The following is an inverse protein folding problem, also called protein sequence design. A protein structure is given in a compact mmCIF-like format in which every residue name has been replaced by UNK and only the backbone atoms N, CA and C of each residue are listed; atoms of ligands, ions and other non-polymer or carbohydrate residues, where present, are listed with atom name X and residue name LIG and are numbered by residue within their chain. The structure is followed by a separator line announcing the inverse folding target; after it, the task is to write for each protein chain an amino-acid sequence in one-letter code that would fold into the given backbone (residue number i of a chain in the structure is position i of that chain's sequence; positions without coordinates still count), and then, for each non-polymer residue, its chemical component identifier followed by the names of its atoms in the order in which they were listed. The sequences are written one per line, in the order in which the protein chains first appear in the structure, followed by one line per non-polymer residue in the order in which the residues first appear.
data_IF_066674340587
#
_entry.id   IF_066674340587
#
_cell.length_a   1.000
_cell.length_b   1.000
_cell.length_c   1.000
_cell.angle_alpha   90.00
_cell.angle_beta   90.00
_cell.angle_gamma   90.00
#
_symmetry.space_group_name_H-M   'P 1'
#
loop_
_entity.id
_entity.type
_entity.pdbx_description
1 polymer ?
#
# COMPACT_ATOMS: atom_id res chain seq x y z
N UNK A 1 -1.90 8.09 18.19
CA UNK A 1 -1.41 7.89 16.43
C UNK A 1 -2.46 7.49 15.55
N UNK A 2 -2.82 8.69 14.77
CA UNK A 2 -3.92 8.34 13.85
C UNK A 2 -3.69 7.64 12.70
N UNK A 3 -4.89 6.58 12.16
CA UNK A 3 -4.93 5.63 10.86
C UNK A 3 -3.67 6.39 9.74
N UNK A 4 -3.62 7.54 9.79
CA UNK A 4 -2.71 7.99 8.60
C UNK A 4 -1.16 7.50 8.70
N UNK A 5 -1.01 7.82 10.20
CA UNK A 5 0.59 7.71 10.80
C UNK A 5 1.21 6.25 10.28
N UNK A 6 0.01 5.72 10.78
CA UNK A 6 0.30 4.04 10.65
C UNK A 6 0.02 3.72 8.92
N UNK A 7 -0.93 4.63 8.25
CA UNK A 7 -0.59 3.99 6.42
C UNK A 7 0.35 4.83 5.68
N UNK A 8 1.11 5.85 6.41
CA UNK A 8 2.36 6.21 5.64
C UNK A 8 3.66 5.36 5.95
N UNK A 9 3.70 4.72 7.21
CA UNK A 9 4.69 3.38 7.55
C UNK A 9 4.63 2.61 6.92
N UNK A 10 3.14 2.03 6.91
CA UNK A 10 3.05 0.66 5.59
C UNK A 10 3.33 1.22 4.44
N UNK A 11 3.03 3.01 3.88
CA UNK A 11 3.63 2.47 2.44
C UNK A 11 5.14 2.79 2.47
N UNK A 12 5.55 3.40 3.24
CA UNK A 12 7.33 3.08 3.42
C UNK A 12 8.11 2.47 3.14
N UNK A 13 7.23 1.09 4.52
CA UNK A 13 7.63 -0.50 4.20
C UNK A 13 7.44 -1.18 2.52
N UNK A 14 6.20 -0.68 2.08
CA UNK A 14 6.14 -1.39 1.00
C UNK A 14 7.23 -0.35 -0.20
N UNK A 15 7.68 0.37 -0.13
CA UNK A 15 8.51 0.96 -1.41
C UNK A 15 9.92 0.34 -0.67
N UNK A 16 10.41 0.27 0.29
CA UNK A 16 11.70 -0.62 0.68
C UNK A 16 11.70 -2.22 0.46
N UNK A 17 10.45 -2.92 0.85
CA UNK A 17 10.10 -4.40 0.26
C UNK A 17 10.47 -4.18 -1.28
N UNK A 18 9.57 -3.21 -1.76
CA UNK A 18 9.93 -2.96 -3.61
C UNK A 18 11.21 -3.46 -3.87
N UNK A 19 11.86 -2.11 -3.29
CA UNK A 19 13.60 -1.70 -3.50
C UNK A 19 14.43 -2.57 -3.55
N UNK A 20 13.97 -4.26 -2.24
CA UNK A 20 14.56 -5.19 -1.73
C UNK A 20 14.20 -6.50 -2.72
N UNK A 21 13.77 -6.17 -3.73
CA UNK A 21 13.02 -7.02 -4.76
C UNK A 21 12.18 -7.86 -3.45
N UNK A 22 11.64 -8.40 -2.23
CA UNK A 22 10.72 -9.10 -1.45
C UNK A 22 8.81 -9.30 -2.17
N UNK A 23 8.98 -8.25 -2.81
CA UNK A 23 7.41 -7.72 -2.98
C UNK A 23 8.00 -7.99 -4.91
N UNK A 24 6.76 -9.12 -5.40
CA UNK A 24 7.09 -9.20 -6.82
C UNK A 24 6.10 -8.96 -7.59
N UNK A 25 6.78 -7.79 -8.42
CA UNK A 25 5.37 -6.82 -9.26
C UNK A 25 4.75 -8.11 -10.57
N UNK A 26 5.12 -9.24 -10.52
CA UNK A 26 5.12 -10.40 -11.27
C UNK A 26 3.73 -11.01 -10.98
N UNK A 27 3.41 -11.05 -9.33
CA UNK A 27 2.40 -11.43 -8.47
C UNK A 27 1.68 -12.52 -9.31
N UNK A 28 1.58 -13.88 -9.17
CA UNK A 28 0.37 -14.66 -10.19
C UNK A 28 -1.01 -14.21 -9.27
N UNK A 29 -2.25 -13.80 -9.86
CA UNK A 29 -3.16 -13.43 -8.52
C UNK A 29 -4.23 -12.52 -8.46
N UNK A 30 -3.37 -10.98 -9.18
CA UNK A 30 -3.46 -9.96 -10.19
C UNK A 30 -4.03 -9.57 -10.85
N UNK A 31 -4.85 -9.05 -11.49
CA UNK A 31 -5.21 -8.77 -12.65
C UNK A 31 -5.00 -7.24 -12.97
N UNK A 32 -4.58 -6.35 -12.01
CA UNK A 32 -4.33 -5.36 -11.81
C UNK A 32 -3.14 -4.33 -10.83
N UNK A 33 -2.21 -3.44 -11.31
CA UNK A 33 -1.15 -3.37 -10.49
C UNK A 33 -1.56 -2.19 -9.16
N UNK A 34 -2.81 -1.77 -9.55
CA UNK A 34 -3.50 -1.08 -8.43
C UNK A 34 -3.87 -1.70 -7.03
N UNK A 35 -4.96 -2.51 -7.54
CA UNK A 35 -4.96 -3.71 -6.73
C UNK A 35 -4.10 -4.42 -5.79
N UNK A 36 -2.98 -4.71 -6.69
CA UNK A 36 -2.13 -5.19 -5.65
C UNK A 36 -1.26 -4.59 -5.14
N UNK A 37 -0.89 -2.94 -5.54
CA UNK A 37 -0.34 -2.49 -4.87
C UNK A 37 -1.19 -1.93 -3.26
N UNK A 38 -2.48 -1.95 -3.45
CA UNK A 38 -3.62 -1.59 -2.24
C UNK A 38 -3.34 -2.94 -1.22
N UNK A 39 -3.38 -4.21 -1.77
CA UNK A 39 -3.36 -5.43 -1.02
C UNK A 39 -1.90 -5.15 -0.48
N UNK A 40 -0.99 -5.25 -0.66
CA UNK A 40 0.14 -4.93 -0.28
C UNK A 40 0.64 -4.11 0.91
N UNK A 41 -0.11 -2.63 0.21
CA UNK A 41 -0.71 -1.78 1.77
C UNK A 41 -1.18 -1.87 2.78
N UNK A 42 -2.29 -2.86 2.68
CA UNK A 42 -3.38 -3.14 3.81
C UNK A 42 -2.66 -4.51 3.92
N UNK A 43 -1.82 -5.28 3.43
CA UNK A 43 -1.22 -6.07 4.50
C UNK A 43 -0.19 -5.48 5.57
N UNK A 44 0.62 -4.68 5.18
CA UNK A 44 1.69 -4.16 5.59
C UNK A 44 0.98 -3.05 6.60
N UNK A 45 -0.06 -2.40 6.81
CA UNK A 45 -1.10 -1.62 7.67
C UNK A 45 -1.55 -2.33 9.13
N UNK A 46 -1.52 -4.02 8.86
CA UNK A 46 -1.85 -5.00 9.51
C UNK A 46 -0.63 -5.30 10.31
N UNK A 47 0.54 -5.34 9.91
CA UNK A 47 1.40 -5.40 10.59
C UNK A 47 2.17 -4.39 11.71
N UNK A 48 1.61 -3.12 10.82
CA UNK A 48 2.24 -1.70 11.74
C UNK A 48 1.17 -1.15 12.73
N UNK A 49 -0.28 -1.61 12.77
CA UNK A 49 -1.44 -1.14 13.24
C UNK A 49 -1.32 -2.03 14.46
N UNK A 50 -1.42 -1.18 15.71
CA UNK A 50 -2.03 -1.71 16.84
C UNK A 50 -3.25 -2.39 17.11
N UNK A 51 -4.25 -1.41 16.14
CA UNK A 51 -5.33 -1.74 15.56
C UNK A 51 -5.80 -3.19 14.47
N UNK A 52 -5.23 -4.50 14.98
CA UNK A 52 -5.79 -5.44 14.16
C UNK A 52 -7.19 -5.54 13.59
N UNK A 53 -7.82 -5.31 14.76
CA UNK A 53 -9.24 -5.91 14.09
C UNK A 53 -10.12 -4.91 13.66
N UNK A 54 -9.82 -3.63 13.64
CA UNK A 54 -9.97 -2.42 12.38
C UNK A 54 -9.64 -3.01 10.99
N UNK A 55 -8.02 -2.60 11.02
CA UNK A 55 -7.73 -3.23 9.92
C UNK A 55 -7.93 -4.21 9.23
N UNK A 56 -8.35 -5.23 9.63
CA UNK A 56 -9.41 -6.68 9.22
C UNK A 56 -10.52 -6.49 8.81
N UNK A 57 -11.33 -5.36 8.77
CA UNK A 57 -12.44 -5.45 8.32
C UNK A 57 -12.25 -4.41 7.57
N UNK A 58 -11.33 -3.80 7.29
CA UNK A 58 -10.99 -2.69 6.14
C UNK A 58 -11.07 -3.75 4.81
N UNK A 59 -11.54 -3.10 3.56
CA UNK A 59 -11.74 -3.38 2.43
C UNK A 59 -10.11 -2.83 1.79
N UNK A 60 -10.15 -2.86 0.00
CA UNK A 60 -9.31 -2.17 -0.88
C UNK A 60 -9.79 -0.72 -0.92
N UNK A 61 -10.89 -0.78 -1.11
CA UNK A 61 -11.76 0.48 -1.29
C UNK A 61 -11.16 1.61 0.08
N UNK A 62 -11.79 1.01 1.01
CA UNK A 62 -11.48 1.78 2.54
C UNK A 62 -9.62 2.12 2.59
N UNK A 63 -9.08 1.21 2.48
CA UNK A 63 -7.58 1.87 2.21
C UNK A 63 -7.66 2.74 0.88
N UNK A 64 -7.82 2.83 -0.01
CA UNK A 64 -7.91 3.75 -0.90
C UNK A 64 -8.60 5.08 -0.40
N UNK A 65 -9.96 5.25 -0.13
CA UNK A 65 -10.40 6.51 0.23
C UNK A 65 -9.14 7.16 1.79
N UNK A 66 -8.93 6.06 2.58
CA UNK A 66 -7.76 6.61 3.56
C UNK A 66 -6.50 7.37 2.57
N UNK A 67 -6.11 6.50 1.73
CA UNK A 67 -4.70 7.33 0.90
C UNK A 67 -5.37 8.80 0.14
N UNK A 68 -6.71 8.89 -0.61
CA UNK A 68 -6.99 9.77 -0.78
C UNK A 68 -7.59 10.91 0.16
N UNK A 69 -7.77 10.76 1.17
CA UNK A 69 -7.85 11.66 2.80
C UNK A 69 -7.07 12.87 2.72
N UNK A 70 -5.86 12.32 2.17
CA UNK A 70 -4.46 13.21 2.23
C UNK A 70 -3.68 12.99 1.24
N UNK A 71 -3.77 14.56 0.60
CA UNK A 71 -2.61 15.24 0.06
C UNK A 71 -0.97 14.61 -0.50
N UNK A 72 -0.58 14.46 0.64
CA UNK A 72 0.51 13.61 1.23
C UNK A 72 0.54 11.90 0.80
N UNK A 73 -0.34 11.45 1.25
CA UNK A 73 -0.66 9.99 1.18
C UNK A 73 -0.79 9.61 -0.12
N UNK A 74 -1.38 10.54 -0.83
CA UNK A 74 -2.29 9.77 -2.46
C UNK A 74 -0.56 10.32 -3.25
N UNK A 75 -0.11 11.19 -2.75
CA UNK A 75 0.61 11.35 -3.48
C UNK A 75 2.24 10.42 -3.31
N UNK A 76 2.71 10.13 -2.28
CA UNK A 76 3.20 8.82 -1.80
C UNK A 76 2.89 7.86 -2.45
N UNK A 77 1.48 6.99 -2.29
CA UNK A 77 1.09 6.16 -3.05
C UNK A 77 0.98 6.52 -4.74
N UNK A 78 1.16 7.51 -5.44
CA UNK A 78 0.88 7.11 -6.49
C UNK A 78 2.22 7.05 -7.40
N UNK A 79 3.66 7.69 -6.58
CA UNK A 79 4.70 7.38 -6.64
C UNK A 79 5.14 5.96 -6.40
N UNK A 80 4.28 5.32 -5.45
CA UNK A 80 4.59 3.61 -5.69
C UNK A 80 4.75 3.17 -6.87
N UNK A 81 2.89 3.59 -7.00
CA UNK A 81 1.84 2.94 -8.11
C UNK A 81 2.46 3.17 -9.38
N UNK A 82 3.19 4.25 -9.37
CA UNK A 82 4.17 4.26 -11.11
C UNK A 82 5.33 3.64 -11.23
N UNK A 83 6.10 3.18 -9.78
CA UNK A 83 7.29 2.24 -9.91
C UNK A 83 7.04 1.10 -9.96
N UNK A 84 5.39 0.76 -9.90
CA UNK A 84 5.05 -1.05 -9.99
C UNK A 84 4.50 -1.03 -11.18
N UNK A 85 3.63 -0.06 -12.30
CA UNK A 85 3.31 -0.23 -13.30
C UNK A 85 4.44 0.41 -14.40
N UNK A 86 5.87 1.10 -14.08
CA UNK A 86 6.76 0.97 -14.64
C UNK A 86 7.28 -0.38 -15.29
N UNK A 87 6.53 -0.82 -16.58
CA UNK A 87 7.63 -2.22 -17.48
C UNK A 87 8.75 -1.63 -17.73
N UNK A 88 10.23 -2.19 -17.02
CA UNK A 88 11.01 -1.92 -17.91
C UNK A 88 11.38 -0.86 -18.54
N UNK A 89 12.64 0.38 -18.41
CA UNK A 89 12.91 0.72 -18.81
C UNK A 89 14.59 -0.24 -19.53
#
# INVERSE_FOLDING_TARGET
MEMQEFLRSALKNVGKKLAKGVLDKHEEGYDDEEEMLLDWIWIELKEVSPDKDAVINMDLDDVYELLESSAELYDDYQLLLDSVKDKDA
#
